data_IF_085638620838
#
_entry.id   IF_085638620838
#
_cell.length_a   1.000
_cell.length_b   1.000
_cell.length_c   1.000
_cell.angle_alpha   90.00
_cell.angle_beta   90.00
_cell.angle_gamma   90.00
#
_symmetry.space_group_name_H-M   'P 1'
#
loop_
_entity.id
_entity.type
_entity.pdbx_description
1 polymer ?
#
# COMPACT_ATOMS: atom_id res chain seq x y z
N UNK A 1 -43.07 7.88 8.14
CA UNK A 1 -42.32 8.67 9.19
C UNK A 1 -41.13 9.18 8.24
N UNK A 2 -41.08 10.63 7.59
CA UNK A 2 -40.07 10.59 6.91
C UNK A 2 -39.07 11.14 7.23
N UNK A 3 -37.72 10.48 6.35
CA UNK A 3 -36.14 11.11 6.85
C UNK A 3 -35.79 11.16 5.30
N UNK A 4 -36.39 12.10 4.08
CA UNK A 4 -35.77 12.92 3.34
C UNK A 4 -35.00 13.74 3.56
N UNK A 5 -34.14 14.37 3.23
CA UNK A 5 -33.87 15.39 2.48
C UNK A 5 -32.44 16.34 3.35
N UNK A 6 -31.86 16.81 2.50
CA UNK A 6 -30.83 17.39 2.32
C UNK A 6 -28.82 16.36 3.00
N UNK A 7 -28.71 16.32 1.87
CA UNK A 7 -27.47 16.40 1.13
C UNK A 7 -27.32 17.72 0.93
N UNK A 8 -26.18 18.77 1.40
CA UNK A 8 -26.18 19.95 1.29
C UNK A 8 -24.64 19.68 0.33
N UNK A 9 -25.20 20.31 -1.13
CA UNK A 9 -23.90 20.04 -2.22
C UNK A 9 -22.31 21.08 -1.19
N UNK A 10 -21.43 19.68 -1.22
CA UNK A 10 -20.30 20.71 -1.13
C UNK A 10 -19.34 20.13 -2.26
N UNK A 11 -18.69 21.18 -2.49
CA UNK A 11 -17.80 21.10 -3.91
C UNK A 11 -16.62 19.97 -3.38
N UNK A 12 -17.00 18.81 -3.80
CA UNK A 12 -15.95 17.85 -3.92
C UNK A 12 -15.47 17.71 -5.44
N UNK A 13 -13.90 18.76 -5.37
CA UNK A 13 -13.35 18.48 -6.86
C UNK A 13 -13.66 17.35 -7.27
N UNK A 14 -14.68 17.41 -8.42
CA UNK A 14 -15.04 16.08 -9.46
C UNK A 14 -14.02 15.97 -10.08
N UNK A 15 -13.16 14.60 -10.04
CA UNK A 15 -12.06 14.78 -10.85
C UNK A 15 -13.01 14.49 -12.54
N UNK A 16 -11.99 15.10 -13.45
CA UNK A 16 -12.90 15.66 -14.69
C UNK A 16 -12.75 14.41 -15.48
N UNK A 17 -14.13 13.87 -15.57
CA UNK A 17 -14.70 13.43 -16.91
C UNK A 17 -14.89 11.58 -16.32
N UNK A 18 -15.78 11.33 -16.44
CA UNK A 18 -16.35 10.49 -17.10
C UNK A 18 -18.12 9.99 -16.49
N UNK A 19 -18.62 11.30 -16.82
CA UNK A 19 -20.05 10.86 -16.96
C UNK A 19 -20.22 10.42 -17.66
N UNK A 20 -20.97 9.11 -17.77
CA UNK A 20 -21.83 8.44 -18.92
C UNK A 20 -22.54 9.31 -19.09
N UNK A 21 -22.88 8.86 -20.53
CA UNK A 21 -23.96 10.11 -21.46
C UNK A 21 -25.01 10.40 -20.54
N UNK A 22 -25.63 11.29 -20.21
CA UNK A 22 -26.69 11.23 -19.73
C UNK A 22 -28.17 10.72 -20.57
N UNK A 23 -27.89 10.32 -21.87
CA UNK A 23 -28.84 9.24 -22.54
C UNK A 23 -28.84 7.52 -21.70
N UNK A 24 -28.00 7.03 -21.44
CA UNK A 24 -27.75 5.92 -21.36
C UNK A 24 -28.28 5.84 -19.42
N UNK A 25 -28.62 6.55 -18.74
CA UNK A 25 -29.09 6.83 -17.39
C UNK A 25 -30.78 7.00 -17.76
N UNK A 26 -31.35 7.54 -18.81
CA UNK A 26 -32.28 7.77 -18.90
C UNK A 26 -33.07 6.86 -19.80
N UNK A 27 -32.48 5.69 -20.73
CA UNK A 27 -32.57 4.84 -21.58
C UNK A 27 -32.65 3.82 -20.09
N UNK A 28 -31.93 3.32 -19.46
CA UNK A 28 -32.24 2.62 -18.41
C UNK A 28 -32.95 2.63 -17.08
N UNK A 29 -33.42 3.92 -16.97
CA UNK A 29 -34.53 4.48 -16.42
C UNK A 29 -35.94 4.01 -17.00
N UNK A 30 -36.10 4.20 -18.26
CA UNK A 30 -37.59 3.78 -19.06
C UNK A 30 -37.29 2.48 -19.16
N UNK A 31 -36.41 1.75 -19.28
CA UNK A 31 -36.15 0.45 -19.44
C UNK A 31 -36.67 -0.37 -17.72
N UNK A 32 -36.35 -0.05 -17.02
CA UNK A 32 -37.02 -0.68 -15.40
C UNK A 32 -38.27 -0.37 -15.07
N UNK A 33 -38.93 0.52 -15.87
CA UNK A 33 -40.14 1.14 -15.78
C UNK A 33 -41.32 0.22 -16.35
N UNK A 34 -40.91 -0.44 -17.58
CA UNK A 34 -41.57 -1.75 -17.93
C UNK A 34 -41.85 -2.88 -17.33
N UNK A 35 -41.01 -2.90 -16.59
CA UNK A 35 -40.97 -4.48 -15.57
C UNK A 35 -42.20 -4.51 -14.44
N UNK A 36 -42.99 -4.70 -14.39
CA UNK A 36 -44.25 -4.75 -13.38
C UNK A 36 -43.82 -5.03 -11.97
N UNK A 37 -44.44 -4.88 -11.06
CA UNK A 37 -43.60 -5.41 -9.62
C UNK A 37 -44.23 -6.69 -9.42
N UNK A 38 -43.83 -7.63 -8.89
CA UNK A 38 -44.43 -9.28 -8.43
C UNK A 38 -45.39 -9.05 -7.51
N UNK A 39 -46.53 -10.01 -7.19
CA UNK A 39 -47.09 -10.11 -6.26
C UNK A 39 -46.90 -11.51 -5.44
N UNK A 40 -46.70 -11.32 -3.98
CA UNK A 40 -45.77 -11.97 -3.17
C UNK A 40 -45.98 -13.66 -3.78
N UNK A 41 -47.24 -13.89 -4.01
CA UNK A 41 -47.79 -15.40 -4.59
C UNK A 41 -46.29 -16.05 -5.95
N UNK A 42 -46.40 -14.73 -6.89
CA UNK A 42 -45.86 -14.48 -8.18
C UNK A 42 -43.95 -14.80 -7.91
N UNK A 43 -43.28 -13.62 -6.67
CA UNK A 43 -42.32 -14.40 -6.26
C UNK A 43 -41.76 -15.65 -5.80
N UNK A 44 -42.39 -16.04 -4.88
CA UNK A 44 -42.37 -17.25 -4.20
C UNK A 44 -42.32 -18.23 -5.46
N UNK A 45 -43.16 -18.48 -6.34
CA UNK A 45 -43.11 -19.37 -7.17
C UNK A 45 -42.07 -19.21 -8.28
N UNK A 46 -41.52 -18.28 -8.87
CA UNK A 46 -40.34 -17.92 -9.57
C UNK A 46 -39.25 -18.19 -8.80
N UNK A 47 -39.38 -17.75 -7.21
CA UNK A 47 -37.71 -19.02 -6.50
C UNK A 47 -37.96 -19.90 -6.81
N UNK A 48 -39.16 -20.67 -6.03
CA UNK A 48 -39.31 -21.92 -5.85
C UNK A 48 -38.56 -22.81 -7.14
N UNK A 49 -39.13 -22.20 -8.51
CA UNK A 49 -38.87 -22.79 -9.50
C UNK A 49 -37.08 -22.55 -10.05
N UNK A 50 -36.69 -21.15 -9.93
CA UNK A 50 -35.30 -21.30 -9.96
C UNK A 50 -34.52 -22.36 -8.58
N UNK A 51 -34.54 -22.63 -8.13
CA UNK A 51 -34.32 -23.72 -6.59
C UNK A 51 -34.64 -24.91 -7.24
N UNK A 52 -35.76 -25.15 -7.70
CA UNK A 52 -35.84 -26.81 -7.91
C UNK A 52 -35.09 -26.82 -9.85
N UNK A 53 -35.61 -26.22 -10.32
CA UNK A 53 -35.19 -26.38 -12.17
C UNK A 53 -34.03 -25.94 -12.57
N UNK A 54 -33.26 -24.56 -11.68
CA UNK A 54 -32.69 -23.48 -12.31
C UNK A 54 -32.62 -22.92 -13.46
N UNK A 55 -34.30 -22.82 -13.70
CA UNK A 55 -34.88 -21.78 -14.41
C UNK A 55 -34.63 -20.54 -14.65
N UNK A 56 -33.46 -20.23 -15.33
CA UNK A 56 -33.01 -19.05 -15.72
C UNK A 56 -33.71 -17.69 -16.01
N UNK A 57 -35.10 -18.00 -16.72
CA UNK A 57 -35.68 -16.95 -16.82
C UNK A 57 -36.41 -16.95 -15.69
N UNK A 58 -37.08 -18.01 -14.79
CA UNK A 58 -37.69 -17.61 -13.58
C UNK A 58 -36.65 -16.42 -12.87
N UNK A 59 -35.52 -16.59 -12.81
CA UNK A 59 -34.44 -16.02 -11.93
C UNK A 59 -34.85 -14.22 -12.77
N UNK A 60 -34.51 -14.49 -14.14
CA UNK A 60 -34.27 -13.15 -14.78
C UNK A 60 -35.20 -12.62 -14.28
N UNK A 61 -37.06 -13.23 -14.40
CA UNK A 61 -38.07 -12.39 -13.91
C UNK A 61 -37.98 -11.83 -12.32
N UNK A 62 -37.77 -12.66 -11.54
CA UNK A 62 -37.36 -12.15 -10.43
C UNK A 62 -36.29 -10.67 -10.21
N UNK A 63 -35.25 -10.87 -11.13
CA UNK A 63 -34.42 -9.84 -10.92
C UNK A 63 -34.89 -8.80 -11.53
N UNK A 64 -35.25 -8.90 -12.99
CA UNK A 64 -35.92 -7.67 -13.72
C UNK A 64 -36.82 -6.79 -13.09
N UNK A 65 -37.87 -7.70 -12.49
CA UNK A 65 -39.20 -6.52 -11.67
C UNK A 65 -38.77 -6.41 -10.31
N UNK A 66 -37.48 -6.36 -9.88
CA UNK A 66 -36.61 -5.58 -8.55
C UNK A 66 -35.19 -4.35 -8.96
N UNK A 67 -35.23 -4.24 -10.44
CA UNK A 67 -34.22 -3.88 -11.19
C UNK A 67 -34.67 -2.02 -9.94
N UNK A 68 -35.81 -1.42 -9.94
CA UNK A 68 -36.15 -0.33 -9.29
C UNK A 68 -35.52 0.00 -8.17
N UNK A 69 -35.84 -1.15 -7.35
CA UNK A 69 -35.16 -1.22 -6.27
C UNK A 69 -33.84 -0.77 -6.19
N UNK A 70 -33.13 -2.18 -6.88
CA UNK A 70 -31.54 -1.71 -7.39
C UNK A 70 -31.06 -0.29 -7.52
N UNK A 71 -31.75 0.08 -8.34
CA UNK A 71 -31.37 1.75 -8.88
C UNK A 71 -31.83 2.77 -7.90
N UNK A 72 -32.67 2.49 -6.94
CA UNK A 72 -33.52 3.51 -5.41
C UNK A 72 -32.17 3.65 -4.69
N UNK A 73 -31.73 2.07 -4.32
CA UNK A 73 -30.83 2.22 -3.25
C UNK A 73 -29.45 2.75 -3.82
N UNK A 74 -29.22 2.50 -4.92
CA UNK A 74 -27.73 3.03 -5.48
C UNK A 74 -27.76 4.59 -5.53
N UNK A 75 -28.98 5.01 -6.15
CA UNK A 75 -28.82 7.13 -6.17
C UNK A 75 -28.74 7.41 -4.93
N UNK A 76 -28.81 6.53 -3.32
CA UNK A 76 -28.63 7.01 -2.25
C UNK A 76 -27.00 6.94 -2.10
N UNK A 77 -26.13 6.35 -3.16
CA UNK A 77 -24.67 6.30 -2.51
C UNK A 77 -24.12 7.95 -3.13
N UNK A 78 -24.77 8.46 -4.19
CA UNK A 78 -24.06 9.12 -4.93
C UNK A 78 -23.22 10.34 -4.78
N UNK A 79 -23.24 10.53 -3.80
CA UNK A 79 -22.15 11.56 -2.30
C UNK A 79 -20.92 11.06 -2.42
N UNK A 80 -20.78 9.66 -2.58
CA UNK A 80 -19.14 9.35 -2.27
C UNK A 80 -18.47 9.70 -3.60
N UNK A 81 -18.79 10.38 -4.86
CA UNK A 81 -18.24 10.80 -6.12
C UNK A 81 -17.59 9.89 -7.14
N UNK A 82 -18.51 8.61 -6.88
CA UNK A 82 -18.83 7.58 -8.18
C UNK A 82 -19.45 7.71 -8.73
N UNK A 83 -19.29 7.05 -10.55
CA UNK A 83 -20.13 7.03 -11.65
C UNK A 83 -21.59 6.48 -10.77
N UNK A 84 -22.50 7.13 -11.02
CA UNK A 84 -23.84 6.01 -10.86
C UNK A 84 -24.24 4.95 -11.56
N UNK A 85 -24.06 5.28 -12.61
CA UNK A 85 -23.81 3.90 -13.60
C UNK A 85 -22.81 2.76 -12.92
N UNK A 86 -21.72 3.01 -12.59
CA UNK A 86 -21.58 1.63 -12.20
C UNK A 86 -22.13 1.55 -10.38
N UNK A 87 -22.60 2.59 -9.88
CA UNK A 87 -23.26 1.91 -8.47
C UNK A 87 -24.57 1.25 -8.82
N UNK A 88 -25.10 1.90 -10.13
CA UNK A 88 -26.11 1.30 -10.79
C UNK A 88 -26.43 -0.23 -10.80
N UNK A 89 -25.08 -0.35 -11.23
CA UNK A 89 -24.12 -1.95 -12.04
C UNK A 89 -23.75 -2.95 -10.40
N UNK A 90 -23.45 -2.30 -9.91
CA UNK A 90 -23.00 -3.12 -8.56
C UNK A 90 -24.35 -3.36 -8.12
N UNK A 91 -25.57 -2.40 -7.65
CA UNK A 91 -26.79 -2.71 -7.12
C UNK A 91 -27.31 -3.99 -7.76
N UNK A 92 -26.97 -3.86 -9.13
CA UNK A 92 -27.96 -4.76 -9.91
C UNK A 92 -26.75 -6.52 -9.78
N UNK A 93 -25.92 -6.08 -10.00
CA UNK A 93 -25.20 -7.51 -9.55
C UNK A 93 -25.28 -8.20 -7.98
N UNK A 94 -25.30 -7.28 -6.78
CA UNK A 94 -26.02 -7.33 -5.44
C UNK A 94 -27.74 -8.17 -5.63
N UNK A 95 -28.41 -7.74 -6.28
CA UNK A 95 -29.78 -8.27 -6.72
C UNK A 95 -29.69 -9.59 -7.27
N UNK A 96 -28.80 -9.78 -7.88
CA UNK A 96 -28.74 -11.20 -8.77
C UNK A 96 -28.07 -11.92 -7.82
N UNK A 97 -27.15 -11.58 -6.97
CA UNK A 97 -26.58 -12.46 -5.56
C UNK A 97 -27.75 -12.45 -4.61
N UNK A 98 -28.37 -11.80 -4.75
CA UNK A 98 -29.73 -12.09 -3.58
C UNK A 98 -30.70 -13.12 -4.22
N UNK A 99 -30.70 -12.86 -5.23
CA UNK A 99 -31.89 -13.97 -6.40
C UNK A 99 -31.57 -15.37 -6.13
N UNK A 100 -30.08 -15.54 -6.52
CA UNK A 100 -29.45 -16.91 -6.59
C UNK A 100 -29.13 -17.45 -5.23
N UNK A 101 -29.29 -16.94 -3.79
CA UNK A 101 -29.28 -17.29 -2.95
C UNK A 101 -30.99 -17.08 -1.70
N UNK A 102 -32.12 -16.18 -2.15
CA UNK A 102 -33.44 -16.53 -1.58
C UNK A 102 -34.51 -17.65 -1.29
N UNK A 103 -34.26 -17.90 -0.59
CA UNK A 103 -35.46 -18.91 0.31
C UNK A 103 -36.58 -18.66 0.24
N UNK A 104 -37.90 -18.72 -0.54
CA UNK A 104 -38.90 -18.20 -0.53
C UNK A 104 -39.68 -18.70 0.85
N UNK A 105 -39.55 -19.83 1.41
CA UNK A 105 -40.26 -20.48 2.54
C UNK A 105 -39.84 -19.86 3.87
N UNK A 106 -38.74 -18.97 4.16
CA UNK A 106 -38.77 -17.85 4.96
C UNK A 106 -39.63 -16.88 5.36
N UNK A 107 -40.70 -17.07 4.81
CA UNK A 107 -42.07 -15.61 4.58
C UNK A 107 -41.74 -14.83 4.49
N UNK A 108 -40.19 -14.32 4.29
CA UNK A 108 -39.66 -12.85 3.88
C UNK A 108 -39.53 -12.68 2.28
N UNK A 109 -40.52 -11.05 2.08
CA UNK A 109 -40.49 -10.51 0.65
C UNK A 109 -39.20 -10.98 -0.28
N UNK A 110 -38.87 -11.04 -1.17
CA UNK A 110 -37.84 -10.68 -1.71
C UNK A 110 -36.88 -9.22 -1.80
N UNK A 111 -37.80 -8.24 -2.05
CA UNK A 111 -37.04 -6.81 -1.72
C UNK A 111 -36.50 -6.61 -1.02
N UNK A 112 -37.33 -7.61 0.82
CA UNK A 112 -36.49 -6.87 1.78
C UNK A 112 -35.27 -8.04 2.41
N UNK A 113 -35.02 -9.61 1.75
CA UNK A 113 -34.04 -9.77 1.27
C UNK A 113 -33.03 -9.32 0.34
N UNK A 114 -33.47 -9.04 -0.72
CA UNK A 114 -32.28 -8.33 -1.69
C UNK A 114 -31.81 -6.88 -1.25
N UNK A 115 -32.35 -6.08 -0.59
CA UNK A 115 -31.47 -4.50 0.00
C UNK A 115 -30.52 -5.24 0.39
N UNK A 116 -29.63 -5.63 2.08
CA UNK A 116 -28.50 -5.97 2.16
C UNK A 116 -27.58 -6.64 1.15
N UNK A 117 -28.11 -7.15 0.61
CA UNK A 117 -27.12 -7.67 -0.14
C UNK A 117 -26.58 -6.58 -1.54
N UNK A 118 -27.60 -5.69 -1.98
CA UNK A 118 -27.48 -4.45 -2.80
C UNK A 118 -26.35 -4.10 -2.30
N UNK A 119 -26.76 -3.01 -0.68
CA UNK A 119 -26.10 -2.40 -0.12
C UNK A 119 -24.60 -2.98 -0.07
N UNK A 120 -24.74 -4.56 0.25
CA UNK A 120 -22.85 -5.03 0.67
C UNK A 120 -22.09 -4.94 -0.72
N UNK A 121 -22.84 -4.94 -1.81
CA UNK A 121 -22.46 -5.17 -3.16
C UNK A 121 -21.69 -3.52 -3.62
N UNK A 122 -22.74 -2.32 -3.22
CA UNK A 122 -22.54 -0.95 -3.50
C UNK A 122 -21.53 -0.58 -2.20
N UNK A 123 -21.14 -1.26 -1.15
CA UNK A 123 -20.24 -0.73 -0.39
C UNK A 123 -18.86 -1.20 -0.41
N UNK A 124 -18.82 -2.42 -1.19
CA UNK A 124 -17.61 -3.21 -1.46
C UNK A 124 -17.19 -2.69 -2.85
N UNK A 125 -17.97 -1.88 -3.65
CA UNK A 125 -17.23 -1.22 -4.89
C UNK A 125 -16.91 0.27 -4.62
N UNK A 126 -17.48 0.71 -3.19
CA UNK A 126 -17.35 1.84 -2.83
C UNK A 126 -15.47 2.01 -2.55
N UNK A 127 -15.46 0.94 -1.05
CA UNK A 127 -14.17 0.89 -0.63
C UNK A 127 -13.08 0.60 -1.28
N UNK A 128 -13.55 0.13 -2.84
CA UNK A 128 -12.44 -0.86 -3.84
C UNK A 128 -12.04 0.85 -4.86
N UNK A 129 -12.94 1.77 -5.15
CA UNK A 129 -12.86 2.62 -6.22
C UNK A 129 -12.77 4.10 -5.71
N UNK A 130 -12.80 4.38 -4.75
CA UNK A 130 -12.56 5.58 -4.00
C UNK A 130 -12.02 6.11 -3.66
N UNK A 131 -10.79 5.71 -3.63
CA UNK A 131 -9.09 6.12 -3.18
C UNK A 131 -8.87 5.16 -4.13
N UNK A 132 -7.32 5.80 -4.63
CA UNK A 132 -5.97 5.12 -5.39
C UNK A 132 -5.69 4.50 -4.15
N UNK A 133 -5.46 4.59 -3.01
CA UNK A 133 -4.88 3.98 -1.63
C UNK A 133 -6.04 3.06 -0.86
N UNK A 134 -6.06 1.63 -0.90
CA UNK A 134 -6.67 0.94 -0.52
C UNK A 134 -7.51 0.89 1.27
N UNK A 135 -8.71 0.92 1.29
CA UNK A 135 -9.52 1.92 2.82
C UNK A 135 -9.86 0.65 2.83
N UNK A 136 -10.77 0.32 4.31
CA UNK A 136 -11.00 -0.14 4.95
C UNK A 136 -10.81 -1.58 4.88
N UNK A 137 -9.66 -2.09 5.39
CA UNK A 137 -9.28 -3.33 5.14
C UNK A 137 -9.42 -4.66 6.41
N UNK A 138 -9.73 -3.14 7.84
CA UNK A 138 -10.80 -3.91 9.13
C UNK A 138 -12.05 -3.18 9.00
N UNK A 139 -12.25 -4.15 9.94
CA UNK A 139 -14.14 -4.40 9.75
C UNK A 139 -14.57 -2.37 10.89
N UNK A 140 -13.53 -2.37 11.59
CA UNK A 140 -13.56 -0.91 12.21
C UNK A 140 -13.03 0.24 11.29
N UNK A 141 -12.34 0.53 9.79
CA UNK A 141 -11.97 1.28 9.31
C UNK A 141 -13.05 1.43 8.26
N UNK A 142 -13.89 -0.17 7.78
CA UNK A 142 -15.44 -0.09 7.27
C UNK A 142 -16.53 0.73 8.13
N UNK A 143 -16.83 0.57 9.16
CA UNK A 143 -17.62 0.88 10.23
C UNK A 143 -17.15 2.62 10.44
N UNK A 144 -15.90 3.03 10.26
CA UNK A 144 -16.09 4.48 10.42
C UNK A 144 -16.05 5.25 9.04
N UNK A 145 -15.69 4.73 7.83
CA UNK A 145 -15.90 5.13 6.62
C UNK A 145 -17.30 5.19 6.43
N UNK A 146 -18.02 4.58 6.62
CA UNK A 146 -19.41 4.92 6.40
C UNK A 146 -20.33 5.72 7.66
N UNK A 147 -19.64 5.96 8.62
CA UNK A 147 -20.53 6.19 9.81
C UNK A 147 -19.88 7.83 10.36
N UNK A 148 -18.33 8.00 10.11
CA UNK A 148 -17.64 8.66 10.50
C UNK A 148 -18.46 10.58 10.41
N UNK A 149 -18.58 10.51 8.67
CA UNK A 149 -19.25 12.29 8.71
C UNK A 149 -20.70 12.45 9.25
N UNK A 150 -21.73 11.15 9.63
CA UNK A 150 -22.79 11.29 10.15
C UNK A 150 -22.46 11.19 11.68
N UNK A 151 -21.64 10.69 12.32
CA UNK A 151 -21.52 10.84 13.82
C UNK A 151 -20.32 11.76 14.03
N UNK A 152 -19.71 12.77 13.33
CA UNK A 152 -19.28 14.09 13.37
C UNK A 152 -20.79 15.29 13.02
N UNK A 153 -21.27 15.16 12.53
CA UNK A 153 -22.48 16.41 12.22
C UNK A 153 -23.50 16.03 13.56
N UNK A 154 -23.69 15.01 14.39
CA UNK A 154 -24.31 14.84 15.43
C UNK A 154 -23.78 15.40 16.47
N UNK A 155 -22.36 14.99 16.43
CA UNK A 155 -21.42 15.51 17.78
C UNK A 155 -21.25 17.13 17.21
N UNK A 156 -21.42 17.40 16.30
CA UNK A 156 -21.10 19.20 16.38
C UNK A 156 -22.59 19.64 15.97
N UNK A 157 -23.73 19.17 16.55
CA UNK A 157 -24.90 20.14 16.06
C UNK A 157 -25.13 20.39 14.83
N UNK A 158 -24.46 19.95 13.64
CA UNK A 158 -24.51 20.14 12.38
C UNK A 158 -23.66 21.41 11.25
N UNK A 159 -23.31 21.81 12.21
CA UNK A 159 -21.89 22.62 12.17
C UNK A 159 -20.72 21.92 11.14
N UNK A 160 -20.18 22.43 10.12
CA UNK A 160 -18.98 21.59 9.71
C UNK A 160 -17.75 21.95 10.58
N UNK A 161 -17.42 21.02 11.41
CA UNK A 161 -16.12 21.70 12.53
C UNK A 161 -15.54 20.57 12.12
N UNK A 162 -13.88 20.73 11.82
CA UNK A 162 -12.84 20.39 11.95
C UNK A 162 -12.33 18.97 13.19
N UNK A 163 -12.59 17.83 13.14
CA UNK A 163 -12.61 16.60 14.11
C UNK A 163 -11.16 17.25 15.08
N UNK A 164 -11.97 17.40 16.06
CA UNK A 164 -10.91 17.64 17.85
C UNK A 164 -10.88 16.35 18.63
N UNK A 165 -9.59 16.38 19.17
CA UNK A 165 -9.45 14.99 19.48
C UNK A 165 -10.64 15.06 20.78
N UNK A 166 -11.66 15.77 21.37
CA UNK A 166 -12.29 15.37 22.01
C UNK A 166 -13.56 15.08 21.57
N UNK A 167 -13.84 15.60 20.46
CA UNK A 167 -14.77 14.84 19.89
C UNK A 167 -14.20 13.56 19.12
N UNK A 168 -13.38 13.62 18.66
CA UNK A 168 -12.87 12.06 18.08
C UNK A 168 -13.13 11.14 19.15
N UNK A 169 -12.49 11.10 20.80
CA UNK A 169 -12.97 10.61 21.90
C UNK A 169 -14.47 9.83 21.69
N UNK A 170 -15.55 10.65 21.79
CA UNK A 170 -16.80 10.55 21.47
C UNK A 170 -17.39 9.84 20.37
N UNK A 171 -16.57 10.12 19.79
CA UNK A 171 -17.09 9.41 18.03
C UNK A 171 -16.38 7.73 18.69
N UNK A 172 -15.14 7.27 18.68
CA UNK A 172 -14.58 6.53 19.07
C UNK A 172 -15.42 5.43 20.29
N UNK A 173 -15.99 6.10 21.10
CA UNK A 173 -17.13 5.65 22.31
C UNK A 173 -18.06 4.78 21.37
N UNK A 174 -18.78 6.05 20.75
CA UNK A 174 -20.16 5.64 20.19
C UNK A 174 -19.82 4.48 19.00
N UNK A 175 -18.56 3.91 18.39
CA UNK A 175 -18.44 3.17 17.16
C UNK A 175 -17.68 2.28 17.56
N UNK A 176 -17.44 2.10 18.88
CA UNK A 176 -16.09 0.77 19.43
C UNK A 176 -15.10 0.81 18.87
N UNK A 177 -14.55 1.99 18.80
CA UNK A 177 -13.23 1.95 17.97
C UNK A 177 -11.66 2.75 18.55
N UNK A 178 -10.75 2.92 17.95
CA UNK A 178 -10.04 3.55 18.99
C UNK A 178 -10.31 5.27 18.44
N UNK A 179 -9.91 6.68 19.01
CA UNK A 179 -9.91 7.69 19.00
C UNK A 179 -8.79 7.87 17.84
N UNK A 180 -7.07 7.21 17.99
CA UNK A 180 -6.28 7.28 16.86
C UNK A 180 -7.06 6.29 15.49
N UNK A 181 -7.90 5.74 15.21
CA UNK A 181 -8.62 5.15 14.17
C UNK A 181 -9.46 6.38 13.46
N UNK A 182 -10.16 6.65 14.45
CA UNK A 182 -11.13 8.15 14.28
C UNK A 182 -10.31 9.13 13.39
N UNK A 183 -9.41 9.35 14.14
CA UNK A 183 -8.17 10.50 13.76
C UNK A 183 -7.90 10.16 11.77
N UNK A 184 -7.39 9.20 11.96
CA UNK A 184 -6.38 8.58 10.72
C UNK A 184 -7.83 8.53 9.80
N UNK A 185 -9.19 8.00 10.19
CA UNK A 185 -10.03 8.16 8.84
C UNK A 185 -10.44 9.48 8.72
N UNK A 186 -10.80 10.47 9.13
CA UNK A 186 -10.27 12.05 9.22
C UNK A 186 -9.61 12.38 8.16
N UNK A 187 -8.30 11.38 8.39
CA UNK A 187 -7.21 12.50 7.11
C UNK A 187 -7.59 12.05 5.67
N UNK A 188 -8.13 10.68 6.11
CA UNK A 188 -8.46 9.78 5.03
C UNK A 188 -9.21 10.36 3.16
N UNK A 189 -10.30 10.86 4.70
CA UNK A 189 -11.70 10.87 4.00
C UNK A 189 -11.60 12.36 3.10
N UNK A 190 -10.60 12.87 3.22
CA UNK A 190 -10.27 14.47 2.49
C UNK A 190 -9.70 14.29 1.36
N UNK A 191 -9.43 12.87 1.30
CA UNK A 191 -9.55 12.38 -0.04
C UNK A 191 -7.73 12.69 -0.98
N UNK A 192 -7.67 11.98 -2.23
CA UNK A 192 -6.64 12.33 -2.81
C UNK A 192 -6.49 13.98 -2.96
N UNK A 193 -5.31 13.91 -3.70
CA UNK A 193 -5.30 15.21 -3.50
C UNK A 193 -4.42 14.93 -5.16
N UNK A 194 -4.52 15.85 -6.26
CA UNK A 194 -4.05 16.04 -7.57
C UNK A 194 -2.84 17.11 -7.54
N UNK A 195 -1.80 16.18 -7.98
CA UNK A 195 -0.50 16.43 -8.13
C UNK A 195 -0.61 17.89 -9.07
N UNK A 196 -1.28 17.70 -9.87
CA UNK A 196 -1.13 19.33 -10.98
C UNK A 196 -1.79 20.61 -9.97
N UNK A 197 -2.72 20.07 -8.61
CA UNK A 197 -3.21 21.54 -8.19
C UNK A 197 -2.09 22.36 -8.08
N UNK A 198 -2.27 23.87 -7.77
CA UNK A 198 -1.11 24.53 -7.16
C UNK A 198 -1.42 24.73 -5.88
N UNK A 199 -0.13 25.09 -5.37
CA UNK A 199 -0.13 25.37 -4.67
C UNK A 199 -0.44 26.66 -3.66
N UNK A 200 -0.92 27.44 -3.05
CA UNK A 200 -1.57 28.31 -2.45
C UNK A 200 -2.49 29.10 -3.21
N UNK A 201 -3.18 28.55 -4.23
CA UNK A 201 -4.48 29.03 -4.92
C UNK A 201 -4.10 30.14 -5.65
N UNK A 202 -2.74 30.60 -6.24
CA UNK A 202 -2.75 31.39 -6.94
C UNK A 202 -2.70 30.86 -8.15
N UNK A 203 -3.10 31.41 -9.72
CA UNK A 203 -3.05 31.30 -11.22
C UNK A 203 -1.62 30.96 -11.12
N UNK A 204 -0.89 31.57 -10.69
CA UNK A 204 0.94 31.26 -11.39
C UNK A 204 1.60 30.41 -10.39
N UNK A 205 0.87 29.50 -9.37
CA UNK A 205 1.42 29.24 -8.19
C UNK A 205 1.81 27.73 -8.90
N UNK A 206 3.42 27.10 -8.45
CA UNK A 206 3.63 25.86 -7.88
C UNK A 206 3.38 24.58 -8.05
N UNK A 207 3.31 23.66 -9.31
CA UNK A 207 2.42 22.87 -8.95
C UNK A 207 2.65 21.75 -7.55
N UNK A 208 2.00 21.24 -7.18
CA UNK A 208 2.81 19.95 -6.40
C UNK A 208 3.70 18.94 -6.58
N UNK A 209 3.36 18.41 -7.87
CA UNK A 209 4.40 17.68 -8.55
C UNK A 209 5.98 18.40 -8.78
N UNK A 210 6.15 19.77 -8.90
CA UNK A 210 7.42 20.20 -8.81
C UNK A 210 7.67 20.02 -7.38
N UNK A 211 7.07 20.11 -6.63
CA UNK A 211 7.87 20.20 -5.29
C UNK A 211 8.10 18.73 -4.57
N UNK A 212 7.86 17.89 -5.32
CA UNK A 212 8.37 16.52 -4.92
C UNK A 212 9.84 16.18 -4.90
N UNK A 213 10.41 16.01 -4.27
CA UNK A 213 11.92 15.58 -4.63
C UNK A 213 11.90 14.10 -5.06
N UNK A 214 12.92 13.71 -5.71
CA UNK A 214 12.77 12.06 -6.05
C UNK A 214 13.81 11.69 -4.76
N UNK A 215 13.67 10.73 -4.32
CA UNK A 215 14.53 10.20 -3.43
C UNK A 215 15.72 8.81 -4.16
N UNK A 216 15.57 9.16 -5.32
CA UNK A 216 16.50 8.56 -6.20
C UNK A 216 18.17 9.06 -5.82
N UNK A 217 18.86 8.48 -5.55
CA UNK A 217 20.27 8.91 -5.46
C UNK A 217 21.03 9.25 -6.74
N UNK A 218 21.63 10.77 -7.09
CA UNK A 218 22.28 11.70 -7.61
C UNK A 218 22.72 10.75 -8.44
N UNK A 219 22.69 11.50 -9.83
CA UNK A 219 23.87 10.87 -10.63
C UNK A 219 25.93 10.84 -10.38
N UNK A 220 25.70 12.08 -9.64
CA UNK A 220 27.02 12.31 -9.26
C UNK A 220 27.30 11.52 -8.11
N UNK A 221 26.59 10.94 -7.28
CA UNK A 221 26.92 10.47 -6.10
C UNK A 221 27.11 8.83 -6.92
N UNK A 222 26.12 8.22 -7.58
CA UNK A 222 26.34 6.88 -8.06
C UNK A 222 27.66 6.77 -8.80
N UNK A 223 27.70 8.21 -10.09
CA UNK A 223 29.03 7.88 -10.37
C UNK A 223 30.64 7.79 -9.34
N UNK A 224 30.56 8.65 -8.33
CA UNK A 224 31.44 8.69 -7.56
C UNK A 224 31.65 7.44 -6.91
N UNK A 225 30.53 6.68 -6.36
CA UNK A 225 30.27 5.10 -5.68
C UNK A 225 30.97 4.59 -6.88
N UNK A 226 30.81 4.41 -7.78
CA UNK A 226 31.16 3.56 -8.90
C UNK A 226 32.68 3.76 -9.02
N UNK A 227 32.99 4.74 -8.91
CA UNK A 227 34.94 5.02 -9.53
C UNK A 227 35.29 4.41 -8.40
N UNK A 228 35.06 5.31 -6.85
CA UNK A 228 35.15 4.51 -6.35
C UNK A 228 35.72 2.85 -5.84
N UNK A 229 34.26 2.58 -5.68
CA UNK A 229 34.53 0.73 -5.81
C UNK A 229 35.50 -0.16 -7.03
N UNK A 230 35.71 0.48 -8.11
CA UNK A 230 36.40 -0.15 -9.13
C UNK A 230 37.97 0.72 -9.04
N UNK A 231 38.02 1.68 -8.33
CA UNK A 231 39.74 2.13 -8.14
C UNK A 231 40.01 1.05 -6.66
N UNK A 232 39.36 0.84 -5.47
CA UNK A 232 38.95 0.00 -4.42
C UNK A 232 39.29 -1.22 -4.98
N UNK A 233 38.79 -2.09 -5.93
CA UNK A 233 38.59 -2.90 -6.44
C UNK A 233 40.03 -3.32 -7.26
N UNK A 234 40.48 -2.42 -8.31
CA UNK A 234 41.91 -2.40 -8.45
C UNK A 234 42.79 -2.33 -8.08
N UNK A 235 42.84 -1.80 -6.97
CA UNK A 235 43.98 -1.86 -5.53
C UNK A 235 43.99 -3.07 -5.07
N UNK A 236 42.79 -3.37 -4.57
CA UNK A 236 43.40 -5.08 -4.32
C UNK A 236 43.69 -6.24 -4.86
N UNK A 237 42.74 -6.03 -6.03
CA UNK A 237 43.75 -7.00 -7.39
C UNK A 237 45.06 -6.25 -7.90
N UNK A 238 45.79 -6.04 -7.61
CA UNK A 238 47.06 -5.35 -7.82
C UNK A 238 47.80 -5.65 -6.30
N UNK A 239 47.27 -5.76 -5.21
CA UNK A 239 48.04 -6.13 -3.98
C UNK A 239 47.81 -7.51 -3.95
N UNK A 240 46.65 -8.25 -4.47
CA UNK A 240 47.04 -10.05 -4.49
C UNK A 240 47.57 -10.38 -5.51
N UNK A 241 48.05 -9.55 -6.80
CA UNK A 241 48.87 -10.23 -7.58
C UNK A 241 50.79 -10.08 -6.64
N UNK A 242 50.81 -9.60 -6.14
CA UNK A 242 52.17 -9.50 -4.84
C UNK A 242 52.45 -10.42 -3.86
N UNK A 243 51.35 -11.18 -4.14
CA UNK A 243 51.00 -12.13 -2.83
C UNK A 243 51.49 -13.48 -3.21
N UNK A 244 51.96 -14.60 -2.79
CA UNK A 244 52.65 -15.86 -3.29
C UNK A 244 51.57 -16.73 -3.18
N UNK A 245 51.59 -17.88 -4.42
CA UNK A 245 50.46 -19.11 -4.67
C UNK A 245 49.90 -19.00 -3.42
N UNK A 246 50.59 -19.42 -2.28
CA UNK A 246 50.03 -20.26 -0.94
C UNK A 246 49.21 -19.29 -0.52
N UNK A 247 49.78 -18.12 -0.44
CA UNK A 247 49.41 -17.13 0.85
C UNK A 247 47.87 -16.17 0.02
N UNK A 248 47.65 -16.36 -1.55
CA UNK A 248 46.45 -16.22 -2.09
C UNK A 248 45.72 -17.03 -2.00
N UNK A 249 46.26 -18.17 -2.15
CA UNK A 249 44.42 -18.99 -2.02
C UNK A 249 44.29 -19.38 -0.43
N UNK A 250 45.18 -18.72 0.67
CA UNK A 250 44.53 -19.13 1.83
C UNK A 250 43.49 -17.40 1.87
N UNK A 251 43.93 -16.58 1.93
CA UNK A 251 43.32 -15.39 1.71
C UNK A 251 42.01 -15.85 0.92
N UNK A 252 41.92 -15.76 -0.16
CA UNK A 252 40.70 -16.36 -0.88
C UNK A 252 39.97 -16.86 -0.31
N UNK A 253 40.13 -18.35 0.09
CA UNK A 253 39.11 -19.27 0.46
C UNK A 253 38.69 -18.65 1.43
N UNK A 254 39.72 -18.01 2.57
CA UNK A 254 38.94 -17.36 3.91
C UNK A 254 38.75 -15.99 4.12
N UNK A 255 38.82 -15.17 3.23
CA UNK A 255 37.83 -13.70 3.09
C UNK A 255 37.53 -12.82 1.72
N UNK A 256 37.56 -14.02 1.05
CA UNK A 256 36.92 -13.40 -0.51
C UNK A 256 36.06 -14.32 -1.18
N UNK A 257 35.97 -16.01 -0.87
CA UNK A 257 34.88 -16.76 -1.04
C UNK A 257 33.65 -16.10 -0.28
N UNK A 258 32.38 -16.56 -0.62
CA UNK A 258 31.38 -16.32 -0.42
C UNK A 258 30.91 -17.37 1.10
N UNK A 259 31.67 -18.41 1.07
CA UNK A 259 31.09 -19.55 1.90
C UNK A 259 32.81 -19.71 2.24
N UNK A 260 33.34 -18.87 3.84
CA UNK A 260 35.01 -19.44 4.03
C UNK A 260 34.68 -20.43 4.44
N UNK A 261 36.16 -21.08 4.15
CA UNK A 261 36.79 -22.54 4.31
C UNK A 261 37.39 -22.31 5.83
N UNK A 262 37.22 -23.23 7.01
CA UNK A 262 37.71 -23.55 7.96
C UNK A 262 39.18 -23.36 7.87
N UNK A 263 39.34 -23.26 8.83
CA UNK A 263 41.43 -23.40 8.85
C UNK A 263 41.29 -24.56 9.09
N UNK A 264 41.20 -25.65 9.60
CA UNK A 264 41.31 -27.01 9.38
C UNK A 264 41.47 -27.31 8.52
N UNK A 265 40.30 -27.10 7.44
CA UNK A 265 40.01 -28.12 5.84
C UNK A 265 41.01 -27.46 5.09
N UNK A 266 41.69 -26.04 5.35
CA UNK A 266 42.86 -25.81 4.46
C UNK A 266 44.03 -26.42 4.65
N UNK A 267 44.09 -26.46 6.21
CA UNK A 267 45.55 -26.88 6.90
C UNK A 267 45.33 -28.48 6.29
N UNK A 268 44.21 -29.41 6.04
CA UNK A 268 44.23 -30.51 5.43
C UNK A 268 44.93 -30.51 4.09
N UNK A 269 44.62 -29.48 3.12
CA UNK A 269 44.45 -29.52 1.83
C UNK A 269 46.02 -29.11 1.29
N UNK A 270 46.46 -28.36 2.67
CA UNK A 270 48.14 -27.76 2.14
C UNK A 270 48.93 -28.33 2.98
N UNK A 271 48.34 -29.55 3.56
CA UNK A 271 49.26 -30.76 4.31
C UNK A 271 50.19 -29.78 5.56
N UNK A 272 49.63 -29.07 6.07
CA UNK A 272 50.30 -28.05 7.52
C UNK A 272 49.29 -27.87 8.67
N UNK A 273 49.65 -27.51 9.78
CA UNK A 273 48.71 -26.94 10.56
C UNK A 273 47.50 -25.73 10.49
N UNK A 274 46.42 -26.13 11.80
CA UNK A 274 45.98 -25.22 11.38
C UNK A 274 46.08 -23.58 12.03
N UNK A 275 47.44 -23.58 12.96
CA UNK A 275 47.53 -22.50 13.16
C UNK A 275 48.79 -21.86 12.36
N UNK A 276 49.71 -22.78 11.11
CA UNK A 276 50.39 -22.09 10.64
C UNK A 276 49.51 -21.85 8.90
N UNK A 277 48.41 -22.28 8.87
CA UNK A 277 47.36 -21.84 7.94
C UNK A 277 46.96 -19.96 8.59
N UNK A 278 46.45 -19.76 9.61
CA UNK A 278 46.74 -18.42 10.71
C UNK A 278 47.41 -17.58 10.46
N UNK A 279 48.46 -18.27 10.79
CA UNK A 279 50.06 -17.04 10.45
C UNK A 279 50.43 -16.69 9.00
N UNK A 280 49.84 -18.12 7.78
CA UNK A 280 49.85 -17.36 6.94
C UNK A 280 48.64 -16.11 6.31
N UNK A 281 47.46 -16.09 6.83
CA UNK A 281 46.06 -15.21 6.61
C UNK A 281 46.81 -14.12 7.20
N UNK A 282 47.42 -14.04 8.41
CA UNK A 282 47.90 -12.79 9.26
C UNK A 282 48.56 -11.98 8.33
N UNK A 283 49.80 -12.72 7.64
CA UNK A 283 51.00 -12.12 7.14
C UNK A 283 50.43 -11.73 5.25
N UNK A 284 49.88 -12.70 4.71
CA UNK A 284 48.87 -12.70 3.38
C UNK A 284 48.03 -11.01 3.60
N UNK A 285 47.21 -10.89 4.87
CA UNK A 285 46.68 -10.08 5.09
C UNK A 285 47.65 -8.56 5.25
N UNK A 286 48.24 -8.82 6.05
CA UNK A 286 49.18 -7.67 6.14
C UNK A 286 49.96 -6.87 5.21
N UNK A 287 50.06 -7.65 4.06
CA UNK A 287 50.79 -7.23 3.03
C UNK A 287 49.84 -6.72 2.22
N UNK A 288 48.55 -7.22 1.76
CA UNK A 288 47.32 -6.55 1.32
C UNK A 288 47.52 -5.40 1.61
N UNK A 289 47.18 -4.96 2.98
CA UNK A 289 46.70 -4.23 3.71
C UNK A 289 48.00 -2.95 3.51
N UNK A 290 48.63 -2.85 3.50
CA UNK A 290 49.99 -2.66 3.15
C UNK A 290 50.08 -1.67 1.85
N UNK A 291 49.79 -2.82 1.11
CA UNK A 291 49.41 -2.66 -0.68
C UNK A 291 49.02 -1.49 -0.87
N UNK A 292 47.79 -1.97 -0.40
CA UNK A 292 46.46 -1.11 -0.73
C UNK A 292 46.49 0.48 -0.16
N UNK A 293 47.18 0.46 1.13
CA UNK A 293 47.13 1.87 1.92
C UNK A 293 48.17 2.79 1.02
N UNK A 294 49.65 2.13 0.57
CA UNK A 294 50.51 2.76 -0.40
C UNK A 294 49.80 2.90 -1.68
N UNK A 295 49.25 2.57 -2.46
CA UNK A 295 48.49 2.52 -3.47
C UNK A 295 47.14 3.82 -3.34
N UNK A 296 46.43 3.61 -2.47
CA UNK A 296 45.82 4.88 -1.91
C UNK A 296 46.41 6.11 -2.10
N UNK A 297 47.45 6.14 -1.12
CA UNK A 297 48.27 7.44 -0.85
C UNK A 297 48.74 8.00 -2.11
N UNK A 298 49.34 7.06 -3.09
CA UNK A 298 50.26 7.51 -4.41
C UNK A 298 49.03 8.09 -5.54
N UNK A 299 47.92 7.40 -4.93
CA UNK A 299 46.91 7.51 -5.70
C UNK A 299 45.92 9.06 -5.42
N UNK A 300 45.59 9.41 -3.98
CA UNK A 300 45.76 10.84 -3.65
C UNK A 300 46.70 12.11 -3.30
N UNK A 301 48.33 11.08 -3.65
CA UNK A 301 49.21 12.69 -4.54
C UNK A 301 49.12 12.87 -5.71
N UNK A 302 48.72 11.90 -6.77
CA UNK A 302 48.22 11.94 -8.08
C UNK A 302 47.19 13.25 -8.77
N UNK A 303 46.16 13.15 -7.20
CA UNK A 303 44.81 13.88 -7.27
C UNK A 303 43.63 13.04 -8.16
N UNK A 304 44.06 11.59 -7.87
CA UNK A 304 43.44 10.67 -8.59
C UNK A 304 42.59 10.27 -7.89
N UNK A 305 42.40 10.21 -6.33
CA UNK A 305 41.72 9.73 -5.22
C UNK A 305 41.13 10.58 -4.55
N UNK A 306 39.80 10.14 -5.01
CA UNK A 306 38.84 10.90 -4.03
C UNK A 306 37.93 10.45 -3.01
N UNK A 307 38.26 9.78 -2.74
CA UNK A 307 37.65 8.90 -1.62
C UNK A 307 37.72 9.38 -0.35
N UNK A 308 36.99 9.18 1.21
CA UNK A 308 36.91 9.31 2.27
C UNK A 308 38.64 9.22 2.73
N UNK A 309 39.24 9.91 3.59
CA UNK A 309 40.52 9.61 4.45
C UNK A 309 40.53 8.19 5.28
N UNK A 310 41.38 7.22 4.69
CA UNK A 310 41.25 6.06 5.62
C UNK A 310 41.72 6.38 7.10
N UNK A 311 40.52 5.89 7.80
CA UNK A 311 40.51 6.01 9.62
C UNK A 311 42.24 5.62 9.46
N UNK A 312 42.51 6.51 10.80
CA UNK A 312 43.91 6.32 11.37
C UNK A 312 44.53 4.85 12.24
N UNK A 313 45.36 4.53 11.38
CA UNK A 313 45.81 3.21 12.02
C UNK A 313 45.63 3.38 13.13
N UNK A 314 44.91 2.43 14.17
CA UNK A 314 44.76 2.17 15.83
C UNK A 314 46.30 2.25 16.19
N UNK A 315 46.69 2.79 17.31
CA UNK A 315 47.35 2.91 17.45
C UNK A 315 47.77 1.68 18.92
N UNK A 316 48.58 0.57 18.66
CA UNK A 316 48.57 -0.56 19.50
C UNK A 316 48.70 -0.26 20.16
N UNK A 317 48.17 -0.24 21.42
CA UNK A 317 47.69 -0.05 23.11
C UNK A 317 48.60 -0.73 23.82
N UNK A 318 49.67 -0.57 24.34
CA UNK A 318 50.84 -1.10 25.05
C UNK A 318 49.60 -1.99 26.05
N UNK A 319 49.97 -3.53 26.69
CA UNK A 319 49.18 -4.11 27.21
C UNK A 319 49.73 -3.60 28.67
N UNK A 320 48.58 -2.61 29.33
CA UNK A 320 49.00 -2.44 30.59
C UNK A 320 49.46 -3.32 31.50
N UNK A 321 50.49 -3.45 32.35
CA UNK A 321 50.89 -3.93 33.26
C UNK A 321 49.97 -4.07 34.48
N UNK A 322 49.05 -5.20 34.68
CA UNK A 322 47.98 -5.08 35.66
C UNK A 322 48.85 -5.51 37.20
N UNK A 323 48.87 -3.94 37.68
CA UNK A 323 49.23 -3.99 38.84
C UNK A 323 48.06 -5.01 40.17
N UNK A 324 48.46 -6.09 40.72
CA UNK A 324 47.91 -6.97 41.66
C UNK A 324 47.42 -5.75 43.31
N UNK A 325 46.76 -5.97 43.82
CA UNK A 325 46.57 -5.23 45.04
C UNK A 325 46.79 -5.98 46.72
N UNK A 326 48.10 -6.06 46.97
CA UNK A 326 48.32 -7.09 48.41
C UNK A 326 46.75 -6.87 48.94
#
# INVERSE_FOLDING_TARGET
MQISHEISRHDAVAAPGLSAPVPFLSAYAMAIKRYELLEPGQEQQLARRWQETRDERAANALVTSHLRIAAKVARGYKGYGLPLVDLIAEANLGLVIAASRFEPDRGARFSTYAVPWIKASIHAYILRSWSLVKIGTTAAQKKLFFRLRGEMRKATGGAMARLTPDVATVIAERLEVTAREVMEMDARLNGDMSLNARVGGEEDGAEWETLLVDDAVDAETVLADREQRESRSSALRAALGGLTARERHVLEARRLADHPVTLDQLGVELSISSERVRQIEIRAFAKVRRAVILAARDAARAGEWRGEALPPAARRGRPGASKVPA
#
